data_IF_728544319565
#
_entry.id   IF_728544319565
#
_cell.length_a   1.000
_cell.length_b   1.000
_cell.length_c   1.000
_cell.angle_alpha   90.00
_cell.angle_beta   90.00
_cell.angle_gamma   90.00
#
_symmetry.space_group_name_H-M   'P 1'
#
loop_
_entity.id
_entity.type
_entity.pdbx_description
1 polymer ?
#
# COMPACT_ATOMS: atom_id res chain seq x y z
N UNK A 1 10.96 -9.93 9.45
CA UNK A 1 10.37 -9.49 10.46
C UNK A 1 9.43 -8.71 9.76
N UNK A 2 7.82 -9.56 10.70
CA UNK A 2 6.90 -8.55 9.61
C UNK A 2 6.10 -8.11 10.49
N UNK A 3 4.93 -6.96 10.43
CA UNK A 3 4.55 -6.23 11.22
C UNK A 3 3.34 -7.48 11.97
N UNK A 4 2.54 -7.84 13.26
CA UNK A 4 2.38 -8.37 13.59
C UNK A 4 0.44 -8.00 13.76
N UNK A 5 -0.33 -9.37 13.48
CA UNK A 5 -1.58 -9.25 13.30
C UNK A 5 -2.39 -8.16 14.19
N UNK A 6 -2.03 -8.06 15.11
CA UNK A 6 -2.33 -7.25 16.39
C UNK A 6 -2.16 -5.46 16.27
N UNK A 7 -0.87 -4.98 15.34
CA UNK A 7 -0.60 -4.22 15.40
C UNK A 7 -1.79 -3.47 14.61
N UNK A 8 -1.96 -3.91 13.33
CA UNK A 8 -3.08 -3.87 12.12
C UNK A 8 -4.09 -3.48 12.76
N UNK A 9 -4.66 -4.55 13.58
CA UNK A 9 -5.96 -4.45 14.54
C UNK A 9 -5.99 -2.79 15.55
N UNK A 10 -4.64 -2.63 16.08
CA UNK A 10 -4.54 -1.61 16.66
C UNK A 10 -5.17 -0.45 15.75
N UNK A 11 -3.93 -0.32 15.18
CA UNK A 11 -4.48 0.93 13.97
C UNK A 11 -6.03 1.08 13.67
N UNK A 12 -6.36 0.15 12.80
CA UNK A 12 -8.31 0.35 12.91
C UNK A 12 -9.01 0.46 14.45
N UNK A 13 -8.52 0.44 15.42
CA UNK A 13 -9.17 0.81 16.62
C UNK A 13 -8.88 2.45 16.71
N UNK A 14 -8.04 2.42 16.64
CA UNK A 14 -7.37 4.11 17.20
C UNK A 14 -7.80 5.35 15.58
N UNK A 15 -8.46 4.81 14.37
CA UNK A 15 -8.54 5.09 13.07
C UNK A 15 -10.42 5.62 13.55
N UNK A 16 -10.71 4.40 14.06
CA UNK A 16 -12.73 4.45 14.32
C UNK A 16 -12.66 5.06 15.38
N UNK A 17 -11.75 5.30 16.30
CA UNK A 17 -12.20 6.25 17.75
C UNK A 17 -12.04 7.65 17.37
N UNK A 18 -10.86 7.98 16.05
CA UNK A 18 -10.96 9.07 15.78
C UNK A 18 -12.28 9.76 15.01
N UNK A 19 -12.47 9.02 13.85
CA UNK A 19 -13.85 8.94 13.17
C UNK A 19 -15.22 9.00 14.28
N UNK A 20 -15.37 8.14 15.02
CA UNK A 20 -16.54 8.27 15.66
C UNK A 20 -17.81 7.55 15.55
N UNK A 21 -18.37 7.25 15.94
CA UNK A 21 -19.96 6.62 15.67
C UNK A 21 -20.42 7.10 14.15
N UNK A 22 -21.66 6.52 13.86
CA UNK A 22 -22.16 7.17 12.25
C UNK A 22 -21.19 7.86 11.35
N UNK A 23 -20.18 7.22 11.57
CA UNK A 23 -19.04 7.77 10.04
C UNK A 23 -18.50 6.18 9.88
N UNK A 24 -18.05 6.14 8.03
CA UNK A 24 -17.75 5.25 7.56
C UNK A 24 -16.43 5.77 6.87
N UNK A 25 -15.43 4.66 6.75
CA UNK A 25 -14.27 4.88 5.69
C UNK A 25 -14.05 3.61 5.04
N UNK A 26 -13.83 4.36 3.24
CA UNK A 26 -13.59 3.26 2.73
C UNK A 26 -12.36 3.63 1.90
N UNK A 27 -11.34 2.38 1.63
CA UNK A 27 -10.35 2.61 1.20
C UNK A 27 -9.77 1.39 0.06
N UNK A 28 -9.61 1.93 -0.71
CA UNK A 28 -9.40 0.98 -2.03
C UNK A 28 -8.18 0.90 -1.97
N UNK A 29 -7.62 -0.66 -2.41
CA UNK A 29 -6.24 -0.53 -2.33
C UNK A 29 -5.73 -0.19 -3.52
N UNK A 30 -4.22 -0.25 -4.05
CA UNK A 30 -3.70 0.51 -5.23
C UNK A 30 -4.46 -0.50 -6.28
N UNK A 31 -4.07 0.09 -7.81
CA UNK A 31 -4.04 -0.45 -9.03
C UNK A 31 -3.13 -1.59 -9.12
N UNK A 32 -3.05 -2.95 -9.88
CA UNK A 32 -2.14 -3.04 -10.49
C UNK A 32 -2.12 -2.36 -11.70
N UNK A 33 -0.24 -2.23 -12.02
CA UNK A 33 0.43 -1.12 -13.32
C UNK A 33 0.74 -2.29 -14.39
N UNK A 34 0.21 -2.11 -15.14
CA UNK A 34 0.52 -2.61 -16.24
C UNK A 34 2.02 -2.24 -17.28
N UNK A 35 3.11 -3.33 -17.22
CA UNK A 35 4.29 -2.78 -17.73
C UNK A 35 4.35 -2.98 -19.19
N UNK A 36 3.61 -4.00 -20.04
CA UNK A 36 4.04 -4.75 -21.52
C UNK A 36 2.76 -5.87 -21.52
N UNK A 37 1.93 -5.66 -22.53
CA UNK A 37 0.96 -6.79 -22.81
C UNK A 37 0.85 -7.38 -21.65
N UNK A 38 1.06 -8.01 -21.37
CA UNK A 38 0.61 -9.39 -20.58
C UNK A 38 1.09 -9.31 -19.13
N UNK A 39 1.98 -8.40 -19.41
CA UNK A 39 3.08 -8.49 -17.85
C UNK A 39 2.87 -7.22 -17.30
N UNK A 40 2.88 -7.46 -15.87
CA UNK A 40 2.68 -6.23 -15.19
C UNK A 40 3.82 -5.97 -14.35
N UNK A 41 3.70 -4.52 -13.92
CA UNK A 41 4.97 -4.37 -12.78
C UNK A 41 4.57 -5.24 -11.17
N UNK A 42 5.50 -5.52 -10.74
CA UNK A 42 5.24 -6.32 -9.15
C UNK A 42 4.27 -5.29 -8.40
N UNK A 43 2.86 -6.06 -8.32
CA UNK A 43 2.12 -5.43 -7.36
C UNK A 43 2.66 -4.72 -5.82
N UNK A 44 2.23 -3.51 -5.57
CA UNK A 44 2.78 -3.21 -4.46
C UNK A 44 1.27 -2.55 -3.97
N UNK A 45 0.90 -2.70 -2.78
CA UNK A 45 -0.20 -1.96 -1.90
C UNK A 45 0.02 -0.74 -1.65
N UNK A 46 -0.70 -0.23 -1.71
CA UNK A 46 -1.06 1.10 -1.43
C UNK A 46 -0.91 1.72 -0.16
N UNK A 47 0.22 2.33 0.57
CA UNK A 47 0.55 2.88 2.09
C UNK A 47 -0.15 2.31 3.02
N UNK A 48 -1.37 3.42 2.84
CA UNK A 48 -2.29 3.96 3.70
C UNK A 48 -3.24 2.52 4.06
N UNK A 49 -3.66 1.80 2.98
CA UNK A 49 -4.43 0.50 2.80
C UNK A 49 -3.66 -0.56 3.50
N UNK A 50 -2.19 -0.73 2.99
CA UNK A 50 -1.27 -1.92 3.90
C UNK A 50 -1.00 -1.05 5.12
N UNK A 51 -0.81 0.19 5.59
CA UNK A 51 -0.76 0.16 6.92
C UNK A 51 -2.19 -0.26 7.88
N UNK A 52 -3.78 0.19 7.32
CA UNK A 52 -4.27 -0.61 8.52
C UNK A 52 -4.92 -1.87 8.03
N UNK A 53 -4.28 -2.64 7.11
CA UNK A 53 -4.93 -3.99 6.43
C UNK A 53 -4.11 -5.22 6.87
N UNK A 54 -2.55 -4.86 6.03
CA UNK A 54 -1.94 -5.60 6.06
C UNK A 54 -2.14 -6.86 4.78
N UNK A 55 -3.21 -6.45 4.43
CA UNK A 55 -3.25 -6.83 2.96
C UNK A 55 -2.76 -6.53 1.71
N UNK A 56 -1.90 -7.58 0.79
CA UNK A 56 -1.11 -7.15 -0.30
C UNK A 56 -1.59 -7.86 -1.28
N UNK A 57 -2.96 -7.97 -1.33
CA UNK A 57 -3.35 -8.39 -2.53
C UNK A 57 -3.72 -7.31 -3.49
N UNK A 58 -3.87 -7.17 -4.90
CA UNK A 58 -5.00 -6.15 -5.48
C UNK A 58 -6.51 -6.41 -5.67
N UNK A 59 -6.85 -5.21 -6.28
CA UNK A 59 -8.70 -5.28 -5.98
C UNK A 59 -9.05 -5.59 -4.81
N UNK A 60 -9.00 -4.89 -3.90
CA UNK A 60 -9.54 -4.77 -2.71
C UNK A 60 -10.27 -3.58 -1.86
N UNK A 61 -10.96 -3.72 -0.73
CA UNK A 61 -11.21 -2.29 -0.37
C UNK A 61 -11.76 -3.17 0.99
N UNK A 62 -11.35 -2.08 1.99
CA UNK A 62 -11.37 -2.10 3.65
C UNK A 62 -12.34 -0.86 3.82
N UNK A 63 -13.23 -1.30 4.22
CA UNK A 63 -14.45 -0.73 4.98
C UNK A 63 -14.26 -0.72 6.53
N UNK A 64 -14.79 0.60 7.53
CA UNK A 64 -14.15 0.47 8.72
C UNK A 64 -15.43 1.62 9.27
N UNK A 65 -16.83 0.23 10.03
CA UNK A 65 -17.58 1.26 10.45
C UNK A 65 -17.75 1.23 12.08
N UNK A 66 -17.10 2.32 12.66
CA UNK A 66 -17.60 2.34 13.70
C UNK A 66 -18.47 2.40 14.31
N UNK A 67 -18.59 1.32 15.86
CA UNK A 67 -20.10 0.71 16.43
C UNK A 67 -21.49 0.33 16.07
N UNK A 68 -20.63 -0.79 14.62
CA UNK A 68 -21.51 -1.53 13.98
C UNK A 68 -21.79 -2.63 14.61
N UNK A 69 -23.04 -3.46 14.55
CA UNK A 69 -23.19 -4.12 16.23
C UNK A 69 -22.30 -5.67 15.57
N UNK A 70 -22.38 -6.06 14.02
CA UNK A 70 -22.14 -7.29 13.51
C UNK A 70 -20.18 -7.02 12.89
N UNK A 71 -20.22 -6.29 12.40
CA UNK A 71 -18.74 -6.29 11.63
C UNK A 71 -18.40 -4.71 11.62
N UNK A 72 -17.35 -4.25 12.11
CA UNK A 72 -16.43 -2.60 11.98
C UNK A 72 -15.74 -2.40 11.49
N UNK A 73 -15.16 -3.71 10.81
CA UNK A 73 -13.89 -4.02 9.91
C UNK A 73 -14.36 -4.87 8.41
N UNK A 74 -14.45 -4.73 7.17
CA UNK A 74 -14.99 -5.21 6.31
C UNK A 74 -14.07 -4.94 5.35
N UNK A 75 -13.59 -6.71 4.73
CA UNK A 75 -13.18 -6.76 3.52
C UNK A 75 -13.47 -6.98 2.41
N UNK A 76 -13.75 -5.97 0.98
CA UNK A 76 -13.81 -6.97 0.18
C UNK A 76 -12.78 -7.31 -1.03
N UNK A 77 -12.43 -8.52 -1.33
CA UNK A 77 -11.30 -9.07 -1.53
C UNK A 77 -12.17 -9.64 -3.01
N UNK A 78 -11.10 -10.06 -3.44
CA UNK A 78 -10.82 -10.93 -4.92
C UNK A 78 -11.86 -12.28 -4.61
N UNK A 79 -12.11 -12.94 -5.18
CA UNK A 79 -13.00 -14.99 -5.00
C UNK A 79 -11.22 -15.69 -4.94
N UNK A 80 -11.17 -16.50 -4.17
CA UNK A 80 -10.39 -18.26 -4.47
C UNK A 80 -10.81 -18.68 -6.34
N UNK A 81 -9.97 -18.86 -7.38
CA UNK A 81 -10.12 -18.90 -8.23
C UNK A 81 -8.90 -19.65 -8.39
N UNK A 82 -9.27 -21.44 -8.66
CA UNK A 82 -8.22 -22.26 -9.11
C UNK A 82 -7.21 -22.01 -10.18
N UNK A 83 -8.02 -21.79 -11.16
CA UNK A 83 -8.05 -21.83 -12.65
C UNK A 83 -6.96 -20.70 -12.94
N UNK A 84 -7.34 -19.02 -11.76
CA UNK A 84 -6.57 -18.19 -11.92
C UNK A 84 -5.13 -17.83 -11.10
N UNK A 85 -5.42 -19.09 -10.16
CA UNK A 85 -4.46 -19.02 -9.03
C UNK A 85 -3.41 -20.02 -9.49
N UNK A 86 -3.44 -20.76 -10.64
CA UNK A 86 -2.43 -21.47 -11.06
C UNK A 86 -1.23 -20.61 -12.32
N UNK A 87 -2.12 -19.66 -12.08
CA UNK A 87 -1.06 -18.18 -12.87
C UNK A 87 -0.58 -17.41 -12.31
N UNK A 88 -1.29 -16.70 -11.46
CA UNK A 88 -0.95 -15.40 -10.39
C UNK A 88 -0.56 -16.03 -8.97
N UNK A 89 -0.93 -17.06 -8.62
CA UNK A 89 -0.41 -17.70 -7.32
C UNK A 89 -1.58 -17.50 -6.61
N UNK A 90 -1.55 -17.95 -5.48
CA UNK A 90 -2.61 -18.18 -4.36
C UNK A 90 -3.26 -16.57 -3.70
N UNK A 91 -5.04 -16.69 -3.85
CA UNK A 91 -5.87 -15.71 -3.11
C UNK A 91 -6.19 -16.44 -1.84
N UNK A 92 -6.23 -15.38 -1.09
CA UNK A 92 -6.77 -14.78 -0.09
C UNK A 92 -8.32 -15.67 0.16
N UNK A 93 -8.82 -15.00 -0.62
CA UNK A 93 -10.45 -15.19 -0.71
C UNK A 93 -11.35 -14.01 0.56
N UNK A 94 -12.64 -14.26 0.76
CA UNK A 94 -13.22 -13.97 1.74
C UNK A 94 -12.72 -14.77 3.14
N UNK A 95 -12.89 -15.86 3.22
CA UNK A 95 -12.69 -16.86 4.32
C UNK A 95 -10.70 -16.71 4.60
N UNK A 96 -10.11 -16.28 3.60
CA UNK A 96 -8.48 -15.94 4.00
C UNK A 96 -8.77 -14.54 4.92
N UNK A 97 -9.27 -13.69 3.80
CA UNK A 97 -9.71 -12.03 4.96
C UNK A 97 -9.53 -12.11 6.18
N UNK A 98 -10.71 -12.99 6.66
CA UNK A 98 -11.46 -13.37 7.90
C UNK A 98 -10.34 -13.64 8.91
N UNK A 99 -9.63 -15.01 8.65
CA UNK A 99 -8.46 -15.77 8.92
C UNK A 99 -7.43 -15.27 9.34
N UNK A 100 -7.13 -14.67 8.29
CA UNK A 100 -5.31 -14.54 8.35
C UNK A 100 -5.09 -12.83 8.54
N UNK A 101 -6.18 -11.90 8.19
CA UNK A 101 -6.10 -10.24 7.70
C UNK A 101 -6.99 -10.06 9.15
N UNK A 102 -7.69 -10.46 9.77
CA UNK A 102 -8.72 -10.31 10.70
C UNK A 102 -10.00 -9.26 10.89
N UNK A 103 -10.20 -9.52 9.47
CA UNK A 103 -11.53 -8.64 8.68
C UNK A 103 -12.77 -9.37 9.63
N UNK A 104 -13.87 -8.89 10.23
CA UNK A 104 -14.89 -9.25 11.07
C UNK A 104 -15.89 -9.75 10.05
N UNK A 105 -15.96 -9.41 8.79
CA UNK A 105 -16.55 -9.79 7.60
C UNK A 105 -15.98 -10.00 6.08
N UNK A 106 -15.89 -11.04 5.25
CA UNK A 106 -15.42 -9.94 3.71
C UNK A 106 -16.17 -11.17 2.97
N UNK A 107 -16.00 -10.21 1.97
CA UNK A 107 -17.12 -10.42 0.90
C UNK A 107 -16.46 -10.40 -0.60
N UNK A 108 -16.86 -10.97 -1.62
CA UNK A 108 -16.21 -11.04 -2.87
C UNK A 108 -16.35 -9.33 -3.41
N UNK A 109 -15.30 -8.53 -3.77
CA UNK A 109 -15.19 -7.34 -4.26
C UNK A 109 -16.07 -7.14 -5.84
N UNK A 110 -16.66 -8.23 -6.81
CA UNK A 110 -17.66 -8.14 -7.32
C UNK A 110 -18.94 -7.82 -6.74
N UNK A 111 -19.12 -8.31 -5.50
CA UNK A 111 -20.36 -7.84 -4.63
C UNK A 111 -20.68 -6.54 -3.90
N UNK A 112 -19.37 -5.42 -4.34
CA UNK A 112 -19.30 -4.49 -3.90
C UNK A 112 -20.36 -3.46 -3.78
N UNK A 113 -21.28 -3.21 -5.09
CA UNK A 113 -21.72 -2.03 -5.44
C UNK A 113 -23.56 -2.38 -5.20
N UNK A 114 -23.55 -4.23 -4.30
CA UNK A 114 -24.72 -4.33 -3.69
C UNK A 114 -25.07 -4.27 -2.14
N UNK A 115 -23.30 -4.66 -1.84
CA UNK A 115 -23.36 -4.35 -0.31
C UNK A 115 -22.74 -2.77 0.28
N UNK A 116 -22.17 -2.43 -0.04
CA UNK A 116 -21.74 -0.87 -0.11
C UNK A 116 -22.45 0.32 0.13
N UNK A 117 -23.68 0.32 -0.82
CA UNK A 117 -24.31 1.57 -0.12
C UNK A 117 -25.15 1.04 1.21
N UNK A 118 -25.42 -0.20 1.39
CA UNK A 118 -26.42 -0.72 2.47
C UNK A 118 -25.38 -0.05 3.97
N UNK A 119 -23.96 -0.54 3.55
CA UNK A 119 -23.06 -0.21 4.98
C UNK A 119 -22.87 1.29 5.35
N UNK A 120 -22.78 1.68 4.23
CA UNK A 120 -23.14 3.70 3.94
C UNK A 120 -24.71 4.53 4.33
N UNK A 121 -25.66 3.61 3.95
CA UNK A 121 -26.84 3.88 4.78
C UNK A 121 -26.68 4.79 6.61
N UNK A 122 -27.74 5.24 6.93
CA UNK A 122 -27.39 5.65 8.05
C UNK A 122 -25.94 6.15 8.78
N UNK A 123 -25.04 6.21 7.90
CA UNK A 123 -23.50 6.69 8.36
C UNK A 123 -23.94 8.34 7.53
N UNK A 124 -23.25 9.15 8.87
CA UNK A 124 -23.71 10.70 8.08
C UNK A 124 -22.47 11.24 7.38
N UNK A 125 -21.53 10.76 8.08
CA UNK A 125 -20.03 11.56 7.81
C UNK A 125 -19.43 10.05 7.23
N UNK A 126 -18.55 10.43 5.41
CA UNK A 126 -17.92 9.11 4.54
C UNK A 126 -16.45 10.06 4.79
N UNK A 127 -15.74 8.91 5.30
CA UNK A 127 -13.80 9.39 5.49
C UNK A 127 -13.17 8.52 4.05
N UNK A 128 -13.22 9.16 2.65
CA UNK A 128 -12.41 9.06 1.90
C UNK A 128 -11.47 9.81 0.90
N UNK A 129 -10.15 9.36 0.44
CA UNK A 129 -9.77 10.56 0.13
C UNK A 129 -9.69 10.83 -1.77
N UNK A 130 -10.72 11.45 -2.04
CA UNK A 130 -11.04 11.62 -3.85
C UNK A 130 -9.78 12.36 -4.27
N UNK A 131 -9.86 11.81 -5.73
CA UNK A 131 -8.68 12.51 -6.65
C UNK A 131 -7.63 11.53 -6.62
N UNK A 132 -7.83 10.30 -5.87
CA UNK A 132 -6.35 9.66 -6.01
C UNK A 132 -6.79 8.68 -7.10
N UNK A 133 -8.00 8.18 -7.21
CA UNK A 133 -8.45 6.86 -7.98
C UNK A 133 -9.79 7.27 -8.70
N UNK A 134 -10.06 7.81 -9.78
CA UNK A 134 -10.74 8.76 -10.69
C UNK A 134 -12.46 7.57 -10.99
N UNK A 135 -11.67 6.50 -11.32
CA UNK A 135 -12.70 5.35 -11.63
C UNK A 135 -13.83 4.79 -10.23
N UNK A 136 -12.82 4.76 -9.27
CA UNK A 136 -13.46 4.58 -7.57
C UNK A 136 -14.22 5.83 -7.27
N UNK A 137 -13.65 7.24 -7.60
CA UNK A 137 -14.39 8.57 -7.29
C UNK A 137 -15.55 8.35 -7.76
N UNK A 138 -16.30 7.48 -9.33
CA UNK A 138 -17.18 7.63 -9.62
C UNK A 138 -18.48 6.78 -9.31
N UNK A 139 -17.45 5.52 -8.55
CA UNK A 139 -18.33 4.38 -7.95
C UNK A 139 -18.68 5.09 -6.86
N UNK A 140 -17.82 5.78 -6.17
CA UNK A 140 -18.39 6.35 -4.56
C UNK A 140 -19.60 7.36 -5.12
N UNK A 141 -19.50 8.14 -5.94
CA UNK A 141 -21.20 8.92 -6.21
C UNK A 141 -22.03 8.26 -6.82
N UNK A 142 -21.97 7.29 -7.61
CA UNK A 142 -22.61 6.24 -7.98
C UNK A 142 -23.65 5.70 -6.69
N UNK A 143 -22.87 5.07 -5.94
CA UNK A 143 -23.41 4.29 -4.44
C UNK A 143 -24.47 5.96 -3.60
N UNK A 144 -23.47 6.95 -3.54
CA UNK A 144 -24.26 8.01 -2.93
C UNK A 144 -25.73 8.59 -3.44
N UNK A 145 -25.79 8.61 -5.06
CA UNK A 145 -26.32 8.62 -5.65
C UNK A 145 -28.13 7.30 -5.46
N UNK A 146 -27.84 6.95 -5.56
CA UNK A 146 -28.63 5.01 -5.57
C UNK A 146 -29.21 5.39 -4.01
N UNK A 147 -28.41 5.66 -3.11
CA UNK A 147 -29.21 6.27 -1.27
C UNK A 147 -29.95 7.25 -1.88
N UNK A 148 -29.53 8.39 -2.24
CA UNK A 148 -30.59 9.84 -2.49
C UNK A 148 -31.85 9.24 -3.33
N UNK A 149 -31.12 8.47 -4.77
CA UNK A 149 -32.78 7.76 -5.27
C UNK A 149 -34.04 7.26 -3.89
N UNK A 150 -33.44 6.43 -2.93
CA UNK A 150 -34.26 5.80 -1.70
C UNK A 150 -34.46 6.69 -1.25
N UNK A 151 -34.20 7.71 -0.64
CA UNK A 151 -34.76 8.75 0.42
C UNK A 151 -35.68 8.65 0.98
N UNK A 152 -36.66 9.05 -0.28
CA UNK A 152 -38.65 8.59 0.14
C UNK A 152 -38.69 7.33 0.25
N UNK A 153 -37.98 6.27 0.65
CA UNK A 153 -37.83 5.28 1.06
C UNK A 153 -37.43 4.70 2.36
N UNK A 154 -37.10 6.29 3.21
CA UNK A 154 -36.17 6.03 4.67
C UNK A 154 -35.07 5.82 4.60
N UNK A 155 -34.18 6.25 3.47
CA UNK A 155 -32.85 5.76 3.72
C UNK A 155 -32.05 7.23 3.70
N UNK A 156 -30.81 7.12 4.17
CA UNK A 156 -30.27 8.38 5.21
C UNK A 156 -28.65 8.05 4.15
N UNK A 157 -28.79 9.30 3.40
CA UNK A 157 -27.16 9.74 2.36
C UNK A 157 -26.96 10.36 3.29
N UNK A 158 -24.99 9.70 3.04
CA UNK A 158 -24.25 11.07 3.87
C UNK A 158 -24.29 12.00 3.77
N UNK A 159 -23.46 13.24 4.44
CA UNK A 159 -23.90 14.43 4.42
C UNK A 159 -22.38 15.18 4.42
N UNK A 160 -21.47 14.35 4.75
CA UNK A 160 -20.48 15.12 4.83
C UNK A 160 -18.96 14.04 4.30
N UNK A 161 -18.56 14.46 3.93
CA UNK A 161 -17.10 13.72 3.15
C UNK A 161 -15.81 14.15 3.41
N UNK A 162 -15.13 13.41 4.17
CA UNK A 162 -14.22 14.07 4.71
C UNK A 162 -12.95 13.53 4.09
N UNK A 163 -11.49 14.31 3.91
CA UNK A 163 -10.41 13.00 3.16
C UNK A 163 -9.47 12.24 4.33
N UNK A 164 -9.30 11.06 3.97
CA UNK A 164 -9.17 10.11 5.16
C UNK A 164 -7.50 10.00 5.43
N UNK A 165 -6.86 10.46 4.04
CA UNK A 165 -5.64 10.62 4.30
C UNK A 165 -4.86 11.65 5.58
N UNK A 166 -5.14 12.50 5.96
CA UNK A 166 -5.18 13.70 7.20
C UNK A 166 -4.66 12.89 8.11
N UNK A 167 -5.90 11.92 8.61
CA UNK A 167 -6.17 11.19 9.38
C UNK A 167 -4.80 9.67 9.89
N UNK A 168 -5.00 9.65 8.64
CA UNK A 168 -3.63 8.41 8.35
C UNK A 168 -2.38 8.65 8.56
N UNK A 169 -1.86 10.15 7.79
CA UNK A 169 -1.08 10.20 8.16
C UNK A 169 -0.49 11.02 9.32
N UNK A 170 -1.35 11.36 10.17
CA UNK A 170 -0.99 11.99 11.74
C UNK A 170 -0.94 10.85 12.09
N UNK A 171 -1.76 9.56 11.88
CA UNK A 171 -1.43 7.97 12.41
C UNK A 171 -0.24 8.08 12.34
N UNK A 172 0.32 7.89 11.24
CA UNK A 172 1.94 7.36 10.63
C UNK A 172 3.11 8.17 10.61
N UNK A 173 2.89 9.36 11.31
CA UNK A 173 3.88 10.46 11.76
C UNK A 173 5.05 9.77 12.89
N UNK A 174 4.14 9.02 13.80
CA UNK A 174 4.80 8.73 15.44
C UNK A 174 5.06 7.50 14.90
N UNK A 175 6.01 6.26 14.99
CA UNK A 175 6.04 5.31 14.46
C UNK A 175 6.21 4.08 15.55
N UNK A 176 5.62 3.51 15.80
CA UNK A 176 5.46 2.22 16.72
C UNK A 176 6.85 1.54 16.97
N UNK A 177 6.73 1.09 18.13
CA UNK A 177 7.70 0.15 18.56
C UNK A 177 7.69 -0.85 17.48
N UNK A 178 6.71 -1.53 16.71
CA UNK A 178 7.08 -2.57 15.53
C UNK A 178 7.53 -1.77 14.58
N UNK A 179 6.94 -0.98 14.26
CA UNK A 179 7.40 0.31 12.98
C UNK A 179 8.63 0.16 12.89
N UNK A 180 9.73 0.92 14.37
CA UNK A 180 11.22 1.17 14.36
C UNK A 180 11.65 -0.44 14.92
N UNK A 181 11.18 -1.39 14.16
CA UNK A 181 12.07 -2.62 14.70
C UNK A 181 12.40 -3.13 12.98
N UNK A 182 11.30 -2.79 11.99
CA UNK A 182 11.25 -2.82 11.13
C UNK A 182 12.07 -1.92 9.93
N UNK A 183 11.52 -0.23 10.48
CA UNK A 183 12.97 0.58 10.01
C UNK A 183 13.94 0.16 10.24
N UNK A 184 14.48 -0.17 11.54
CA UNK A 184 15.84 -0.62 11.89
C UNK A 184 16.38 -1.75 10.97
N UNK A 185 16.02 -2.88 10.92
CA UNK A 185 16.41 -4.10 10.24
C UNK A 185 16.64 -3.68 8.65
N UNK A 186 15.80 -2.49 8.09
CA UNK A 186 15.70 -2.10 6.57
C UNK A 186 16.95 -1.01 6.61
N UNK A 187 17.11 -0.30 7.23
CA UNK A 187 18.30 0.31 7.56
C UNK A 187 19.93 -0.47 7.74
N UNK A 188 19.41 -1.44 8.49
CA UNK A 188 20.75 -2.33 8.77
C UNK A 188 21.13 -2.95 7.03
N UNK A 189 20.16 -3.53 6.33
CA UNK A 189 20.44 -3.79 4.99
C UNK A 189 21.12 -2.77 4.07
N UNK A 190 19.85 -1.54 4.23
CA UNK A 190 20.57 -0.91 3.43
C UNK A 190 22.66 0.09 3.57
N UNK A 191 22.54 -0.57 5.01
CA UNK A 191 23.79 -0.05 5.25
C UNK A 191 24.90 -1.24 5.03
N UNK A 192 24.58 -2.72 4.79
CA UNK A 192 25.02 -3.68 4.18
C UNK A 192 25.17 -3.41 2.41
N UNK A 193 24.27 -2.84 2.30
CA UNK A 193 24.37 -2.65 0.48
C UNK A 193 25.08 -1.46 0.01
N UNK A 194 25.12 -0.95 0.95
CA UNK A 194 26.22 0.15 0.84
C UNK A 194 27.71 0.32 0.55
N UNK A 195 27.86 -0.55 2.05
CA UNK A 195 29.46 -0.91 2.57
C UNK A 195 29.85 -2.08 1.42
N UNK A 196 28.92 -2.74 0.48
CA UNK A 196 29.11 -3.35 -0.44
C UNK A 196 29.27 -3.08 -2.12
N UNK A 197 28.82 -1.80 -2.14
CA UNK A 197 29.04 -0.96 -3.08
C UNK A 197 30.47 0.07 -3.32
N UNK A 198 30.95 0.03 -1.91
CA UNK A 198 31.98 0.96 -1.53
C UNK A 198 32.78 0.00 -2.07
N UNK A 199 33.01 -1.36 -1.80
CA UNK A 199 33.74 -2.24 -1.81
C UNK A 199 33.75 -2.63 -3.39
N UNK A 200 32.98 -2.61 -4.02
CA UNK A 200 32.76 -2.77 -5.62
C UNK A 200 33.40 -1.85 -6.83
N UNK A 201 33.24 -0.62 -5.78
CA UNK A 201 34.05 0.52 -6.60
C UNK A 201 35.26 0.91 -6.69
N UNK A 202 35.51 0.68 -8.24
CA UNK A 202 36.85 1.23 -8.70
C UNK A 202 37.02 1.69 -10.00
N UNK A 203 37.68 2.36 -10.49
CA UNK A 203 38.24 2.95 -11.74
C UNK A 203 37.73 1.79 -12.63
N UNK A 204 36.96 2.20 -13.58
CA UNK A 204 36.54 1.20 -14.70
C UNK A 204 35.99 -0.01 -14.88
N UNK A 205 34.85 0.44 -13.45
CA UNK A 205 33.52 -0.53 -13.65
C UNK A 205 33.01 0.67 -13.85
N UNK A 206 31.63 0.31 -14.52
CA UNK A 206 30.50 1.37 -14.84
C UNK A 206 29.38 1.54 -13.70
N UNK A 207 28.47 3.05 -13.59
CA UNK A 207 27.94 2.75 -12.51
C UNK A 207 26.79 1.84 -12.30
N UNK A 208 26.26 1.24 -13.04
CA UNK A 208 25.06 -0.14 -13.18
C UNK A 208 25.90 -1.34 -12.32
N UNK A 209 26.68 -1.75 -12.63
CA UNK A 209 27.75 -2.52 -11.83
C UNK A 209 28.22 -2.34 -10.73
N UNK A 210 28.13 -0.50 -10.00
CA UNK A 210 27.59 -0.85 -8.54
C UNK A 210 26.21 -1.08 -7.99
N UNK A 211 25.24 -0.46 -8.78
CA UNK A 211 23.89 -0.40 -8.28
C UNK A 211 23.57 -1.95 -8.56
N UNK A 212 24.15 -2.89 -9.27
CA UNK A 212 23.76 -4.72 -9.25
C UNK A 212 24.31 -5.05 -7.75
N UNK A 213 25.26 -4.70 -6.85
CA UNK A 213 25.26 -4.75 -5.69
C UNK A 213 24.89 -4.30 -4.91
N UNK A 214 24.17 -3.27 -4.99
CA UNK A 214 23.09 -2.69 -4.07
C UNK A 214 21.56 -4.13 -4.12
N UNK A 215 21.50 -3.93 -5.43
CA UNK A 215 20.14 -5.07 -5.63
C UNK A 215 20.40 -5.91 -4.83
N UNK A 216 21.81 -6.62 -5.92
CA UNK A 216 21.57 -8.11 -4.85
C UNK A 216 22.17 -8.01 -3.38
N UNK A 217 22.37 -7.53 -2.28
CA UNK A 217 22.10 -7.29 -1.02
C UNK A 217 20.21 -6.79 -0.44
N UNK A 218 19.86 -6.02 -1.28
CA UNK A 218 18.19 -5.97 -1.32
C UNK A 218 17.26 -7.29 -0.95
N UNK A 219 18.02 -7.83 -2.27
CA UNK A 219 16.65 -9.06 -2.44
C UNK A 219 17.50 -10.56 -2.02
N UNK A 220 18.98 -10.29 -1.60
CA UNK A 220 19.22 -11.72 -0.39
C UNK A 220 18.79 -11.71 0.93
N UNK A 221 18.39 -9.95 1.15
CA UNK A 221 17.50 -10.59 2.05
C UNK A 221 15.45 -10.23 2.16
N UNK A 222 15.22 -10.66 0.91
CA UNK A 222 14.01 -10.51 0.43
C UNK A 222 12.80 -8.90 0.96
N UNK A 223 14.30 -8.06 0.66
CA UNK A 223 13.93 -6.56 0.60
C UNK A 223 13.93 -6.51 -1.14
N UNK A 224 12.73 -5.60 -0.93
CA UNK A 224 12.88 -4.77 -2.62
C UNK A 224 13.45 -3.67 -2.69
N UNK A 225 13.45 -2.69 -4.11
CA UNK A 225 14.11 -1.56 -4.03
C UNK A 225 12.70 -0.29 -3.32
N UNK A 226 13.00 0.45 -2.74
CA UNK A 226 12.25 1.42 -2.45
C UNK A 226 11.68 2.28 -3.29
N UNK A 227 12.70 2.89 -4.56
CA UNK A 227 12.59 3.89 -5.75
C UNK A 227 13.77 3.08 -6.34
N UNK A 228 13.83 3.56 -7.36
CA UNK A 228 15.62 3.49 -8.54
C UNK A 228 16.37 4.10 -8.12
N UNK A 229 17.44 2.85 -7.47
CA UNK A 229 18.78 3.50 -6.98
C UNK A 229 19.49 4.66 -8.06
N UNK A 230 19.79 5.67 -7.31
CA UNK A 230 20.90 6.49 -8.55
C UNK A 230 22.39 6.02 -8.36
N UNK A 231 22.89 6.20 -9.22
CA UNK A 231 24.45 5.54 -8.77
C UNK A 231 24.99 6.72 -10.20
N UNK A 232 25.83 7.74 -9.48
CA UNK A 232 26.16 9.25 -10.33
C UNK A 232 27.66 9.20 -10.10
N UNK A 233 28.67 9.11 -10.88
CA UNK A 233 29.86 8.83 -10.79
C UNK A 233 30.38 10.72 -11.52
N UNK A 234 30.85 11.27 -10.84
CA UNK A 234 31.40 12.66 -11.32
C UNK A 234 31.09 13.37 -11.95
N UNK A 235 30.57 14.02 -13.01
CA UNK A 235 29.37 14.47 -13.24
C UNK A 235 27.90 14.59 -12.82
N UNK A 236 27.86 13.22 -13.50
CA UNK A 236 26.39 12.65 -13.09
C UNK A 236 26.24 12.70 -11.93
N UNK A 237 26.82 12.67 -10.37
CA UNK A 237 26.33 12.94 -9.42
C UNK A 237 25.72 14.31 -9.01
N UNK A 238 25.79 15.58 -10.39
CA UNK A 238 25.38 16.70 -9.86
C UNK A 238 23.49 16.38 -10.79
N UNK A 239 23.16 15.05 -10.73
CA UNK A 239 21.58 15.65 -11.64
C UNK A 239 21.23 14.62 -10.31
N UNK A 240 19.97 15.37 -9.68
CA UNK A 240 19.42 14.89 -8.65
C UNK A 240 18.84 13.68 -8.78
N UNK A 241 18.13 13.48 -10.05
CA UNK A 241 17.34 11.87 -9.89
C UNK A 241 18.06 11.30 -11.11
N UNK A 242 19.30 11.27 -11.57
CA UNK A 242 20.17 10.57 -12.28
C UNK A 242 19.63 8.60 -12.68
N UNK A 243 19.02 8.88 -13.80
CA UNK A 243 18.10 7.07 -14.14
C UNK A 243 19.37 6.03 -14.75
N UNK A 244 20.01 7.00 -15.54
CA UNK A 244 20.79 6.29 -17.11
C UNK A 244 21.58 5.13 -16.03
N UNK A 245 22.30 5.34 -15.27
CA UNK A 245 23.71 4.47 -14.29
C UNK A 245 24.37 3.67 -15.75
N UNK A 246 25.02 4.56 -16.14
CA UNK A 246 25.73 3.61 -17.54
C UNK A 246 27.15 4.16 -17.36
N UNK A 247 27.57 5.40 -17.21
CA UNK A 247 28.91 5.86 -17.40
C UNK A 247 30.03 5.16 -16.69
N UNK A 248 31.03 5.24 -17.44
CA UNK A 248 32.16 4.26 -16.72
C UNK A 248 33.24 5.24 -15.53
N UNK A 249 32.94 4.81 -14.32
CA UNK A 249 33.77 5.38 -12.98
C UNK A 249 35.34 5.29 -13.17
N UNK A 250 36.07 7.11 -13.08
CA UNK A 250 37.33 7.15 -13.58
C UNK A 250 37.72 7.48 -11.67
N UNK A 251 39.43 7.24 -12.36
CA UNK A 251 40.01 7.31 -11.02
C UNK A 251 40.06 8.94 -10.62
N UNK A 252 39.64 9.28 -9.22
CA UNK A 252 39.25 11.09 -8.44
C UNK A 252 38.22 11.54 -8.90
N UNK A 253 37.24 10.57 -9.31
CA UNK A 253 35.89 11.00 -9.52
C UNK A 253 34.89 10.72 -7.92
N UNK A 254 34.14 11.61 -7.94
CA UNK A 254 33.22 11.05 -6.34
C UNK A 254 32.41 10.27 -7.39
N UNK A 255 31.40 9.47 -6.11
CA UNK A 255 30.58 8.62 -6.63
C UNK A 255 29.38 9.02 -5.52
N UNK A 256 28.36 9.61 -5.85
CA UNK A 256 27.33 9.86 -5.32
C UNK A 256 26.46 8.10 -6.09
N UNK A 257 25.79 8.47 -4.34
CA UNK A 257 24.73 6.65 -4.46
C UNK A 257 23.71 6.91 -3.50
N UNK A 258 22.89 6.98 -4.08
CA UNK A 258 20.95 7.43 -3.18
C UNK A 258 20.01 5.90 -3.70
N UNK A 259 20.16 5.64 -2.42
CA UNK A 259 19.72 3.44 -2.45
C UNK A 259 18.62 3.70 -1.39
N UNK A 260 17.57 2.87 -1.34
CA UNK A 260 17.35 2.63 -0.21
C UNK A 260 16.40 1.12 -0.20
N UNK A 261 16.16 0.13 0.94
CA UNK A 261 15.36 -1.07 0.23
C UNK A 261 13.68 -0.82 1.26
N UNK A 262 13.03 -1.35 0.58
CA UNK A 262 11.69 -2.02 0.97
C UNK A 262 11.66 -2.67 1.78
N UNK A 263 11.18 -2.72 2.72
CA UNK A 263 11.32 -4.44 3.96
C UNK A 263 10.46 -4.53 4.83
N UNK A 264 9.56 -5.59 4.83
CA UNK A 264 8.48 -6.26 5.42
C UNK A 264 7.09 -5.80 4.98
#
# INVERSE_FOLDING_TARGET
MTVRKDEFARRRRQLMRMMGKGAIAILPAATEKQRNSDVHYHYRPDSDFHYLTGFDEPEAVAVLVPGRPHAEYILFVRDRDPAREAWDGQRAGPDGATRDYGADDAFPIGDIDDILPGLMEQCGRVYYTMGLNADFDQHLIGWVNTLRGQAKQGMHTPQEFVALDHLLHDMRLYKSRTELAVLRRSAQIAVGAHIRAMKATRPGVHEYEVMAELLHEFHRHRADISYHPIVGGGANGCILHYHENADTLRDGDLLLIDAGCEYG
#
